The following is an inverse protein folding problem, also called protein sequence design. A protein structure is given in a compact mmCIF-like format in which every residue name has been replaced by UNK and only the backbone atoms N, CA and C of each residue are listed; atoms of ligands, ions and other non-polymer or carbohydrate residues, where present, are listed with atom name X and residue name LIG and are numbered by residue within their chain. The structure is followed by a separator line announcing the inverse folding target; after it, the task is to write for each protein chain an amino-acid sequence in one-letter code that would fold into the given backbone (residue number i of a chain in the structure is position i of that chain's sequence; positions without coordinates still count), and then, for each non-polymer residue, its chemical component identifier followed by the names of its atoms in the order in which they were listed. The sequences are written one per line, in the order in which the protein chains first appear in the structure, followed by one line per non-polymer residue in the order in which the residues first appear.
data_IF_148050327569
#
_entry.id   IF_148050327569
#
_cell.length_a   1.000
_cell.length_b   1.000
_cell.length_c   1.000
_cell.angle_alpha   90.00
_cell.angle_beta   90.00
_cell.angle_gamma   90.00
#
_symmetry.space_group_name_H-M   'P 1'
#
loop_
_entity.id
_entity.type
_entity.pdbx_description
1 polymer ?
#
# COMPACT_ATOMS: atom_id res chain seq x y z
N UNK A 1 26.35 32.32 7.02
CA UNK A 1 26.94 31.88 6.09
C UNK A 1 25.84 31.86 5.19
N UNK A 2 26.06 31.67 4.02
CA UNK A 2 25.63 31.46 2.76
C UNK A 2 25.20 29.52 3.43
N UNK A 3 23.90 29.64 3.63
CA UNK A 3 23.84 27.92 3.75
C UNK A 3 22.92 26.85 2.40
N UNK A 4 23.90 26.28 1.95
CA UNK A 4 23.48 25.21 0.92
C UNK A 4 22.57 24.16 1.23
N UNK A 5 21.72 23.75 0.10
CA UNK A 5 21.23 22.20 0.22
C UNK A 5 22.02 21.38 1.54
N UNK A 6 23.49 21.19 0.81
CA UNK A 6 24.14 19.97 1.24
C UNK A 6 24.70 20.10 2.83
N UNK A 7 24.50 21.42 3.85
CA UNK A 7 24.65 21.80 4.51
C UNK A 7 23.57 21.49 5.77
N UNK A 8 22.49 22.01 5.06
CA UNK A 8 21.10 21.66 5.82
C UNK A 8 20.81 20.17 5.86
N UNK A 9 21.21 19.29 4.82
CA UNK A 9 20.92 17.99 5.23
C UNK A 9 21.67 17.26 6.05
N UNK A 10 23.09 18.01 6.35
CA UNK A 10 24.01 17.29 7.21
C UNK A 10 23.79 18.14 8.48
N UNK A 11 23.36 19.05 8.43
CA UNK A 11 22.39 19.75 9.93
C UNK A 11 21.18 18.88 10.55
N UNK A 12 20.53 18.74 9.93
CA UNK A 12 19.28 17.88 10.36
C UNK A 12 19.38 16.40 10.66
N UNK A 13 20.43 15.76 9.54
CA UNK A 13 20.95 14.57 9.73
C UNK A 13 21.38 14.25 11.56
N UNK A 14 22.59 15.29 11.95
CA UNK A 14 22.86 15.33 12.97
C UNK A 14 21.62 15.58 14.32
N UNK A 15 21.02 16.19 13.90
CA UNK A 15 19.77 16.58 14.82
C UNK A 15 19.15 15.47 14.86
N UNK A 16 18.49 14.39 13.99
CA UNK A 16 17.58 13.40 13.47
C UNK A 16 18.54 12.28 14.56
N UNK A 17 20.09 12.30 14.02
CA UNK A 17 20.82 11.23 15.51
C UNK A 17 20.73 10.95 16.36
N UNK A 18 20.80 12.22 17.01
CA UNK A 18 20.47 13.27 18.29
C UNK A 18 20.11 12.89 19.22
N UNK A 19 18.65 13.00 18.54
CA UNK A 19 17.06 12.52 19.10
C UNK A 19 16.91 11.17 18.86
N UNK A 20 17.42 10.21 18.20
CA UNK A 20 16.82 8.83 18.43
C UNK A 20 16.34 8.54 17.15
N UNK A 21 16.29 9.59 16.37
CA UNK A 21 14.56 9.21 14.96
C UNK A 21 15.67 8.26 13.73
N UNK A 22 15.04 7.25 13.28
CA UNK A 22 15.62 6.34 12.72
C UNK A 22 15.66 7.59 10.97
N UNK A 23 16.39 6.52 10.10
CA UNK A 23 16.84 7.03 8.63
C UNK A 23 16.82 8.34 8.65
N UNK A 24 17.52 9.13 9.55
CA UNK A 24 17.80 10.63 10.07
C UNK A 24 18.49 10.99 8.22
N UNK A 25 19.50 10.46 7.84
CA UNK A 25 20.35 11.10 6.56
C UNK A 25 18.94 11.62 5.45
N UNK A 26 18.31 10.06 4.96
CA UNK A 26 17.39 9.99 4.08
C UNK A 26 15.95 10.90 4.59
N UNK A 27 15.28 10.80 5.64
CA UNK A 27 14.12 11.95 6.36
C UNK A 27 14.94 12.83 5.50
N UNK A 28 15.82 13.88 5.94
CA UNK A 28 16.74 15.39 5.77
C UNK A 28 16.89 15.13 4.34
N UNK A 29 16.97 14.05 3.77
CA UNK A 29 17.49 14.57 1.87
C UNK A 29 16.05 14.77 1.34
N UNK A 30 14.83 14.17 1.95
CA UNK A 30 13.78 14.01 1.05
C UNK A 30 12.66 15.49 1.77
N UNK A 31 13.26 15.86 2.89
CA UNK A 31 12.53 17.10 3.29
C UNK A 31 13.32 18.05 2.62
N UNK A 32 14.89 18.27 2.57
CA UNK A 32 15.27 19.37 1.74
C UNK A 32 14.86 18.62 0.03
N UNK A 33 14.82 17.89 -0.62
CA UNK A 33 14.31 17.80 -1.57
C UNK A 33 13.18 18.27 -2.01
N UNK A 34 11.80 17.64 -1.32
CA UNK A 34 10.73 18.07 -1.68
C UNK A 34 10.33 19.44 -1.47
N UNK A 35 10.76 20.60 -0.66
CA UNK A 35 11.37 22.05 -0.59
C UNK A 35 11.73 22.63 -1.97
N UNK A 36 12.74 22.01 -2.53
CA UNK A 36 13.16 22.00 -3.52
C UNK A 36 12.27 22.04 -5.03
N UNK A 37 11.44 20.97 -4.37
CA UNK A 37 10.71 20.74 -5.73
C UNK A 37 11.11 19.29 -6.52
N UNK A 38 11.84 18.94 -5.83
CA UNK A 38 12.14 17.01 -6.49
C UNK A 38 12.37 15.97 -5.95
N UNK A 39 12.30 15.24 -6.42
CA UNK A 39 11.91 13.78 -6.17
C UNK A 39 12.73 13.11 -5.23
N UNK A 40 13.81 13.34 -5.53
CA UNK A 40 15.21 12.49 -4.79
C UNK A 40 16.61 13.94 -4.63
N UNK A 41 16.84 13.72 -3.75
CA UNK A 41 18.01 14.55 -3.54
C UNK A 41 19.26 14.55 -4.54
N UNK A 42 19.57 13.23 -4.82
CA UNK A 42 20.24 12.74 -6.10
C UNK A 42 19.49 13.70 -7.66
N UNK A 43 18.73 13.89 -7.83
CA UNK A 43 17.95 14.07 -8.67
C UNK A 43 18.05 16.23 -8.73
N UNK A 44 18.62 16.25 -7.98
CA UNK A 44 18.55 18.00 -7.70
C UNK A 44 19.95 17.85 -8.79
N UNK A 45 19.70 19.68 -9.28
CA UNK A 45 20.68 19.53 -10.62
C UNK A 45 22.06 20.48 -9.90
N UNK A 46 23.56 20.30 -10.18
CA UNK A 46 24.34 20.85 -9.78
C UNK A 46 24.18 22.53 -9.27
N UNK A 47 23.55 23.60 -9.98
CA UNK A 47 23.17 24.65 -9.56
C UNK A 47 22.22 24.84 -8.07
N UNK A 48 20.85 23.78 -8.19
CA UNK A 48 20.62 23.54 -6.84
C UNK A 48 20.92 23.73 -5.69
N UNK A 49 22.18 22.40 -6.15
CA UNK A 49 23.07 22.16 -4.79
C UNK A 49 24.17 23.42 -4.16
N UNK A 50 24.49 24.17 -5.46
CA UNK A 50 25.61 25.03 -4.70
C UNK A 50 24.91 26.76 -4.26
N UNK A 51 23.53 26.59 -5.08
CA UNK A 51 22.93 27.90 -4.64
C UNK A 51 22.34 27.94 -3.14
N UNK A 52 22.41 29.07 -2.40
CA UNK A 52 21.96 29.41 -1.65
C UNK A 52 20.85 29.15 -1.45
N UNK A 53 19.95 28.50 0.05
CA UNK A 53 18.71 28.62 0.32
C UNK A 53 18.16 29.91 0.85
N UNK A 54 17.26 29.96 0.23
CA UNK A 54 16.39 31.39 0.26
C UNK A 54 15.21 31.31 2.32
N UNK A 55 15.80 32.12 2.33
CA UNK A 55 14.75 32.18 3.92
C UNK A 55 13.44 31.44 4.28
N UNK A 56 12.79 31.29 3.25
CA UNK A 56 11.71 30.49 2.60
C UNK A 56 11.49 29.25 2.85
N UNK A 57 12.32 28.88 2.06
CA UNK A 57 13.13 27.47 2.33
C UNK A 57 13.67 26.64 3.17
N UNK A 58 13.87 27.53 4.10
CA UNK A 58 14.87 27.15 5.31
C UNK A 58 13.74 27.34 6.52
N UNK A 59 12.48 28.18 6.04
CA UNK A 59 11.69 27.90 7.25
C UNK A 59 11.01 26.93 6.93
N UNK A 60 10.28 26.51 5.82
CA UNK A 60 9.46 25.28 5.58
C UNK A 60 10.39 24.03 5.83
N UNK A 61 12.15 24.06 5.75
CA UNK A 61 12.22 22.81 6.06
C UNK A 61 12.41 22.43 7.34
N UNK A 62 12.35 23.68 8.36
CA UNK A 62 12.59 23.48 10.15
C UNK A 62 11.32 23.22 9.72
N UNK A 63 9.98 23.76 9.37
CA UNK A 63 8.97 23.55 9.93
C UNK A 63 8.24 21.64 9.77
N UNK A 64 8.91 21.12 8.56
CA UNK A 64 9.13 19.68 8.17
C UNK A 64 9.94 18.73 9.11
N UNK A 65 11.25 19.56 9.23
CA UNK A 65 11.89 18.65 10.01
C UNK A 65 11.91 18.63 12.02
N UNK A 66 10.98 20.23 11.95
CA UNK A 66 10.18 20.11 13.44
C UNK A 66 9.07 18.69 13.89
N UNK A 67 8.04 18.38 12.78
CA UNK A 67 7.69 17.61 12.52
C UNK A 67 8.26 16.09 12.81
N UNK A 68 9.11 15.69 11.93
CA UNK A 68 9.84 14.74 12.50
C UNK A 68 10.57 14.26 13.03
N UNK A 69 10.96 15.55 13.82
CA UNK A 69 11.92 15.63 15.21
C UNK A 69 10.75 15.00 16.29
N UNK A 70 8.74 15.02 16.48
CA UNK A 70 7.91 14.45 16.85
C UNK A 70 8.10 12.69 16.43
N UNK A 71 8.96 12.37 15.80
CA UNK A 71 8.74 11.21 15.45
C UNK A 71 7.62 10.85 14.35
N UNK A 72 7.28 11.97 13.66
CA UNK A 72 6.23 11.43 12.68
C UNK A 72 7.13 11.00 11.20
N UNK A 73 6.81 9.41 10.52
CA UNK A 73 7.05 9.01 9.55
C UNK A 73 7.25 10.17 8.50
N UNK A 74 8.10 10.02 7.21
CA UNK A 74 8.80 11.09 6.61
C UNK A 74 7.56 11.12 5.60
N UNK A 75 6.66 10.23 5.26
CA UNK A 75 6.06 10.14 4.38
C UNK A 75 4.56 11.51 4.72
N UNK A 76 4.45 11.10 6.18
CA UNK A 76 3.25 11.93 6.78
C UNK A 76 3.77 13.71 7.04
N UNK A 77 5.26 13.94 7.05
CA UNK A 77 5.67 14.75 7.12
C UNK A 77 5.54 15.53 5.88
N UNK A 78 5.98 15.11 4.36
CA UNK A 78 6.29 15.57 3.67
C UNK A 78 4.15 15.32 2.76
N UNK A 79 3.42 14.48 3.50
CA UNK A 79 2.08 14.54 2.79
C UNK A 79 1.91 13.91 1.55
N UNK A 80 2.87 13.05 0.93
CA UNK A 80 2.56 12.10 -0.07
C UNK A 80 4.02 10.97 -0.26
N UNK A 81 3.49 10.04 -0.73
CA UNK A 81 4.36 9.19 -1.21
C UNK A 81 4.65 8.42 -2.45
N UNK A 82 5.59 8.27 -2.65
CA UNK A 82 5.52 7.16 -4.14
C UNK A 82 5.49 5.95 -3.89
N UNK A 83 4.80 5.28 -4.90
CA UNK A 83 4.21 3.65 -4.42
C UNK A 83 4.38 3.18 -6.08
N UNK A 84 4.92 2.83 -6.89
CA UNK A 84 5.56 2.63 -8.16
C UNK A 84 5.58 3.62 -8.71
N UNK A 85 5.17 4.26 -10.07
CA UNK A 85 4.99 5.01 -10.56
C UNK A 85 3.55 5.83 -10.27
N UNK A 86 3.05 6.22 -9.30
CA UNK A 86 2.23 6.54 -8.90
C UNK A 86 3.10 7.82 -7.51
N UNK A 87 2.70 9.04 -7.40
CA UNK A 87 2.56 9.71 -6.32
C UNK A 87 1.13 9.99 -5.60
N UNK A 88 1.21 9.13 -4.22
CA UNK A 88 0.38 9.11 -3.75
C UNK A 88 0.02 10.28 -1.90
N UNK A 89 -1.07 10.83 -2.14
CA UNK A 89 -1.05 11.80 -0.84
C UNK A 89 -1.05 10.95 0.10
N UNK A 90 -0.42 11.11 1.91
CA UNK A 90 -0.26 10.51 2.37
C UNK A 90 -0.99 11.53 3.77
N UNK A 91 -1.31 10.62 4.74
CA UNK A 91 -1.48 11.12 6.49
C UNK A 91 -2.56 10.33 7.08
N UNK A 92 -1.69 10.45 8.78
CA UNK A 92 -2.02 9.41 9.59
C UNK A 92 -4.28 9.71 9.91
N UNK A 93 -4.19 8.19 10.10
CA UNK A 93 -3.75 7.17 10.46
C UNK A 93 -3.32 6.43 9.52
N UNK A 94 -3.74 6.86 8.11
CA UNK A 94 -3.89 5.58 6.99
C UNK A 94 -2.59 4.99 6.92
N UNK A 95 -2.41 3.86 6.88
CA UNK A 95 -1.19 2.89 6.36
C UNK A 95 -0.79 3.41 5.67
N UNK A 96 0.90 3.33 5.98
CA UNK A 96 1.70 3.56 4.83
C UNK A 96 2.18 2.41 3.80
N UNK A 97 1.75 2.28 2.34
CA UNK A 97 2.16 1.89 1.78
C UNK A 97 3.95 1.01 1.91
N UNK A 98 4.21 -0.47 1.87
CA UNK A 98 5.65 -0.75 1.94
C UNK A 98 5.69 -0.84 0.43
N UNK A 99 7.23 -1.18 0.34
CA UNK A 99 8.00 -1.69 -1.23
C UNK A 99 7.59 -3.01 -1.40
N UNK A 100 7.24 -3.38 -0.77
CA UNK A 100 7.13 -5.01 -0.20
C UNK A 100 5.82 -5.15 -0.75
N UNK A 101 4.69 -4.33 -0.68
CA UNK A 101 3.45 -4.53 -1.20
C UNK A 101 3.12 -4.27 -3.17
N UNK A 102 4.31 -3.32 -3.56
CA UNK A 102 4.73 -3.45 -4.88
C UNK A 102 4.74 -4.54 -5.68
N UNK A 103 5.01 -5.42 -5.11
CA UNK A 103 5.42 -6.78 -5.78
C UNK A 103 3.97 -7.75 -5.60
N UNK A 104 3.09 -7.32 -5.03
CA UNK A 104 1.41 -7.64 -5.01
C UNK A 104 0.77 -7.34 -6.65
N UNK A 105 1.05 -6.15 -6.70
CA UNK A 105 0.65 -5.61 -7.91
C UNK A 105 0.88 -6.11 -9.26
N UNK A 106 2.10 -6.32 -9.24
CA UNK A 106 2.68 -7.30 -10.53
C UNK A 106 2.62 -8.45 -10.73
N UNK A 107 2.38 -9.17 -9.21
CA UNK A 107 1.41 -10.83 -9.23
C UNK A 107 0.17 -10.27 -9.69
N UNK A 108 -0.86 -9.86 -9.73
CA UNK A 108 -2.09 -9.56 -10.47
C UNK A 108 -1.96 -9.30 -12.20
N UNK A 109 -1.10 -8.16 -12.55
CA UNK A 109 -0.89 -8.27 -13.93
C UNK A 109 -0.40 -9.36 -14.52
N UNK A 110 0.38 -9.61 -13.90
CA UNK A 110 1.13 -11.41 -14.57
C UNK A 110 0.52 -12.39 -14.85
N UNK A 111 -0.78 -12.61 -13.97
CA UNK A 111 -1.34 -13.44 -14.19
C UNK A 111 -2.74 -13.06 -14.58
N UNK A 112 -3.43 -11.92 -15.55
CA UNK A 112 -3.97 -11.13 -16.03
C UNK A 112 -3.66 -11.31 -17.07
N UNK A 113 -1.92 -11.15 -17.57
CA UNK A 113 -1.35 -10.94 -19.22
C UNK A 113 -1.72 -12.36 -19.49
N UNK A 114 -0.99 -13.19 -18.50
CA UNK A 114 -0.81 -14.65 -18.71
C UNK A 114 -2.46 -15.50 -19.09
N UNK A 115 -3.59 -15.15 -18.78
CA UNK A 115 -4.83 -14.91 -18.82
C UNK A 115 -5.33 -14.81 -20.07
N UNK A 116 -4.96 -13.72 -20.83
CA UNK A 116 -5.45 -12.88 -22.24
C UNK A 116 -4.73 -13.95 -23.05
N UNK A 117 -3.13 -14.08 -23.08
CA UNK A 117 -2.03 -14.82 -23.85
C UNK A 117 -3.22 -16.34 -24.15
N UNK A 118 -3.12 -16.83 -23.22
CA UNK A 118 -4.28 -18.13 -23.05
C UNK A 118 -5.67 -18.31 -24.24
N UNK A 119 -6.11 -16.67 -23.90
CA UNK A 119 -7.58 -16.62 -24.37
C UNK A 119 -7.17 -16.32 -25.89
N UNK A 120 -6.26 -16.18 -26.22
CA UNK A 120 -6.16 -15.31 -28.04
C UNK A 120 -5.25 -16.38 -28.63
N UNK A 121 -5.00 -17.88 -28.13
CA UNK A 121 -4.34 -18.50 -28.90
C UNK A 121 -5.85 -19.54 -28.86
N UNK A 122 -6.58 -19.37 -28.47
CA UNK A 122 -8.42 -19.83 -28.74
C UNK A 122 -8.15 -18.82 -30.27
N UNK A 123 -9.04 -19.72 -31.63
CA UNK A 123 -8.98 -19.37 -32.47
C UNK A 123 -10.42 -18.49 -32.85
N UNK A 124 -11.30 -18.09 -31.85
CA UNK A 124 -12.43 -17.50 -32.00
C UNK A 124 -12.33 -16.16 -31.13
N UNK A 125 -13.04 -15.13 -31.48
CA UNK A 125 -13.17 -13.85 -31.07
C UNK A 125 -13.48 -13.46 -29.91
N UNK A 126 -13.01 -13.80 -28.75
CA UNK A 126 -14.00 -13.92 -27.42
C UNK A 126 -13.80 -12.49 -27.05
N UNK A 127 -14.40 -11.94 -26.65
CA UNK A 127 -14.69 -10.50 -26.34
C UNK A 127 -13.69 -10.60 -25.19
N UNK A 128 -12.66 -9.70 -25.34
CA UNK A 128 -11.57 -9.56 -23.67
C UNK A 128 -12.34 -8.84 -22.62
N UNK A 129 -12.88 -10.03 -21.74
CA UNK A 129 -13.64 -9.27 -20.61
C UNK A 129 -12.27 -8.82 -19.44
N UNK A 130 -12.97 -7.33 -19.60
CA UNK A 130 -11.23 -6.70 -18.57
C UNK A 130 -11.98 -6.84 -17.32
N UNK A 131 -10.77 -7.04 -16.29
CA UNK A 131 -11.39 -7.87 -14.92
C UNK A 131 -11.61 -6.78 -14.22
N UNK A 132 -12.23 -7.28 -13.30
CA UNK A 132 -13.10 -6.72 -11.93
C UNK A 132 -12.38 -6.96 -11.03
N UNK A 133 -11.66 -6.29 -10.43
CA UNK A 133 -11.00 -6.22 -8.64
C UNK A 133 -11.35 -6.09 -7.38
N UNK A 134 -11.32 -6.96 -6.49
CA UNK A 134 -12.24 -6.52 -5.12
C UNK A 134 -10.81 -5.92 -4.92
N UNK A 135 -10.56 -4.70 -3.67
CA UNK A 135 -9.50 -4.39 -2.60
C UNK A 135 -10.05 -4.55 -1.41
N UNK A 136 -9.53 -5.45 -0.70
CA UNK A 136 -10.00 -5.39 0.74
C UNK A 136 -9.01 -4.73 1.81
N UNK A 137 -9.38 -3.50 2.08
CA UNK A 137 -8.22 -3.00 2.79
C UNK A 137 -7.59 -1.74 1.88
N UNK A 138 -8.18 -0.37 1.30
CA UNK A 138 -7.62 -0.08 0.57
C UNK A 138 -6.38 1.15 0.87
N UNK A 139 -6.80 1.36 1.96
CA UNK A 139 -5.66 2.22 2.84
C UNK A 139 -5.68 3.65 2.01
N UNK A 140 -4.56 4.13 1.50
CA UNK A 140 -4.44 5.64 0.50
C UNK A 140 -4.93 4.84 -0.80
N UNK A 141 -5.17 3.48 -1.05
CA UNK A 141 -5.88 3.24 -3.36
C UNK A 141 -4.90 2.78 -3.45
N UNK A 142 -3.24 2.47 -2.38
CA UNK A 142 -2.16 2.24 -3.90
C UNK A 142 -1.77 1.32 -4.33
N UNK A 143 -3.12 0.14 -4.07
CA UNK A 143 -2.69 -0.89 -5.06
C UNK A 143 -4.12 -0.74 -5.84
N UNK A 144 -4.82 -0.40 -5.26
CA UNK A 144 -6.19 -0.48 -6.25
C UNK A 144 -5.94 0.79 -7.48
N UNK A 145 -5.69 1.64 -7.39
CA UNK A 145 -4.71 2.54 -8.15
C UNK A 145 -4.00 2.44 -9.24
N UNK A 146 -2.56 1.47 -8.99
CA UNK A 146 -1.29 1.41 -9.41
C UNK A 146 -1.96 0.45 -10.42
N UNK A 147 -3.29 -0.96 -9.64
CA UNK A 147 -3.83 -1.39 -10.87
C UNK A 147 -4.92 -0.87 -11.82
N UNK A 148 -5.27 -0.36 -11.57
CA UNK A 148 -6.29 0.66 -12.41
C UNK A 148 -5.26 1.24 -13.76
N UNK A 149 -4.01 1.79 -13.14
CA UNK A 149 -2.87 2.28 -14.41
C UNK A 149 -2.47 0.90 -14.78
N UNK A 150 -2.23 0.13 -14.48
CA UNK A 150 -1.48 -0.71 -15.22
C UNK A 150 -2.19 -1.90 -15.74
N UNK A 151 -3.61 -1.76 -15.80
CA UNK A 151 -4.90 -2.09 -16.41
C UNK A 151 -5.74 -1.30 -17.20
N UNK A 152 -5.77 -0.72 -17.91
CA UNK A 152 -6.24 0.15 -18.43
C UNK A 152 -7.94 0.48 -18.55
N UNK A 153 -8.64 -1.18 -19.00
CA UNK A 153 -9.91 -1.38 -18.67
C UNK A 153 -10.18 -1.74 -17.17
N UNK A 154 -9.58 -2.14 -16.57
CA UNK A 154 -10.06 -3.04 -15.27
C UNK A 154 -11.01 -1.87 -14.48
N UNK A 155 -11.99 -2.37 -13.36
CA UNK A 155 -12.89 -1.73 -12.91
C UNK A 155 -12.19 -2.21 -11.26
N UNK A 156 -12.19 -1.20 -10.33
CA UNK A 156 -11.84 -1.86 -8.87
C UNK A 156 -13.07 -1.89 -8.15
N UNK A 157 -13.23 -2.19 -7.30
CA UNK A 157 -14.20 -2.31 -6.06
C UNK A 157 -13.20 -2.55 -4.84
N UNK A 158 -12.88 -1.07 -4.04
CA UNK A 158 -12.22 -0.98 -2.77
C UNK A 158 -12.52 -0.41 -1.63
N UNK A 159 -12.64 -1.20 -0.57
CA UNK A 159 -13.34 -1.60 0.69
C UNK A 159 -12.21 -1.67 1.81
N UNK A 160 -12.48 -0.53 2.57
CA UNK A 160 -11.94 -0.53 4.22
C UNK A 160 -12.93 -0.16 5.12
N UNK A 161 -12.44 -0.70 6.07
CA UNK A 161 -13.29 -0.27 7.71
C UNK A 161 -13.09 1.03 8.13
N UNK A 162 -12.01 1.93 7.60
CA UNK A 162 -11.77 3.57 8.36
C UNK A 162 -12.17 4.43 7.70
N UNK A 163 -13.16 4.81 7.80
CA UNK A 163 -13.44 6.32 7.39
C UNK A 163 -12.36 6.58 6.49
N UNK A 164 -11.18 7.21 7.05
CA UNK A 164 -10.05 7.81 6.87
C UNK A 164 -9.30 7.39 5.19
N UNK A 165 -9.24 6.02 5.88
CA UNK A 165 -8.99 5.45 4.25
C UNK A 165 -9.59 5.53 3.14
N UNK A 166 -10.75 5.23 3.41
CA UNK A 166 -12.21 5.34 2.33
C UNK A 166 -11.81 6.98 1.66
N UNK A 167 -11.78 8.44 2.55
CA UNK A 167 -11.56 9.59 2.21
C UNK A 167 -10.39 9.58 1.58
N UNK A 168 -9.38 9.30 1.81
CA UNK A 168 -8.05 9.08 1.64
C UNK A 168 -8.06 8.44 -0.14
N UNK A 169 -7.69 7.33 -0.25
CA UNK A 169 -8.57 6.52 -1.61
C UNK A 169 -9.15 7.24 -2.44
N UNK A 170 -10.36 8.06 -1.98
CA UNK A 170 -11.21 8.75 -3.28
C UNK A 170 -10.67 10.26 -3.45
N UNK A 171 -9.51 10.78 -2.96
CA UNK A 171 -9.33 11.91 -2.92
C UNK A 171 -7.64 11.68 -4.12
N UNK A 172 -6.46 10.42 -3.76
CA UNK A 172 -6.12 10.26 -4.80
C UNK A 172 -6.36 9.37 -6.11
N UNK A 173 -7.41 8.91 -6.26
CA UNK A 173 -8.44 8.58 -6.92
C UNK A 173 -8.71 9.52 -7.96
N UNK A 174 -9.83 10.95 -6.88
CA UNK A 174 -9.48 12.00 -8.38
C UNK A 174 -8.18 12.90 -8.37
N UNK A 175 -7.33 12.58 -7.17
CA UNK A 175 -6.13 13.65 -8.58
C UNK A 175 -5.58 12.71 -9.54
N UNK A 176 -5.42 11.36 -9.72
CA UNK A 176 -5.31 10.71 -10.57
C UNK A 176 -6.09 10.54 -11.82
N UNK A 177 -7.07 11.07 -11.68
CA UNK A 177 -7.85 10.69 -12.83
C UNK A 177 -8.76 9.51 -12.62
N UNK A 178 -9.18 9.07 -11.79
CA UNK A 178 -9.34 7.29 -11.80
C UNK A 178 -10.44 7.35 -11.02
N UNK A 179 -11.09 8.20 -10.77
CA UNK A 179 -12.73 8.27 -10.19
C UNK A 179 -13.57 7.79 -10.46
N UNK A 180 -13.44 7.02 -12.35
CA UNK A 180 -15.11 6.56 -12.82
C UNK A 180 -14.30 4.84 -12.91
N UNK A 181 -13.75 5.17 -12.38
CA UNK A 181 -12.97 3.04 -12.79
C UNK A 181 -12.91 2.71 -11.34
N UNK A 182 -13.06 3.26 -10.39
CA UNK A 182 -13.07 2.57 -9.06
C UNK A 182 -14.61 2.96 -7.94
N UNK A 183 -14.64 2.27 -7.46
CA UNK A 183 -15.78 2.03 -6.13
C UNK A 183 -15.47 1.87 -4.98
N UNK A 184 -15.59 3.53 -4.58
CA UNK A 184 -14.80 3.31 -2.72
C UNK A 184 -15.95 2.93 -1.87
N UNK A 185 -15.65 2.05 -1.03
CA UNK A 185 -17.23 1.66 -0.02
C UNK A 185 -16.05 1.62 1.56
N UNK A 186 -17.35 2.41 2.43
CA UNK A 186 -16.71 2.26 3.44
C UNK A 186 -17.11 1.37 4.17
N UNK A 187 -17.10 0.00 4.50
CA UNK A 187 -17.23 -1.40 4.77
C UNK A 187 -16.49 -2.09 5.37
N UNK A 188 -16.82 -2.87 6.95
CA UNK A 188 -15.82 -3.39 7.30
C UNK A 188 -16.22 -4.90 7.08
N UNK A 189 -14.72 -5.51 6.94
CA UNK A 189 -14.77 -7.46 6.34
C UNK A 189 -14.52 -8.03 7.23
N UNK A 190 -15.64 -8.06 8.64
CA UNK A 190 -15.82 -8.81 9.67
C UNK A 190 -16.59 -9.30 9.37
N UNK A 191 -17.08 -11.34 9.82
CA UNK A 191 -17.61 -11.91 9.84
C UNK A 191 -18.90 -11.71 9.20
N UNK A 192 -19.88 -10.78 10.60
CA UNK A 192 -20.95 -10.45 10.12
C UNK A 192 -21.63 -9.40 8.91
N UNK A 193 -20.94 -8.96 8.31
CA UNK A 193 -21.16 -7.81 8.05
C UNK A 193 -20.16 -7.98 5.99
N UNK A 194 -19.55 -9.40 6.28
CA UNK A 194 -18.62 -9.45 4.90
C UNK A 194 -19.97 -10.09 3.61
N UNK A 195 -21.56 -10.58 4.14
CA UNK A 195 -21.80 -10.97 3.76
C UNK A 195 -22.83 -9.64 2.56
N UNK A 196 -22.43 -8.53 2.47
CA UNK A 196 -23.00 -7.23 1.73
C UNK A 196 -21.88 -7.36 0.95
N UNK A 197 -20.62 -7.95 1.07
CA UNK A 197 -19.94 -8.03 -0.15
C UNK A 197 -20.22 -8.78 -1.41
N UNK A 198 -20.50 -9.55 -1.28
CA UNK A 198 -21.82 -10.67 -2.46
C UNK A 198 -22.03 -10.05 -3.49
N UNK A 199 -22.79 -8.71 -2.68
CA UNK A 199 -23.27 -7.51 -3.91
C UNK A 199 -22.42 -7.42 -4.99
N UNK A 200 -20.98 -7.27 -5.02
CA UNK A 200 -19.43 -6.83 -5.58
C UNK A 200 -19.20 -8.06 -5.87
N UNK A 201 -19.72 -9.22 -6.16
CA UNK A 201 -19.01 -10.33 -6.87
C UNK A 201 -20.02 -10.63 -8.19
N UNK A 202 -19.75 -11.85 -8.81
CA UNK A 202 -18.83 -12.45 -9.01
C UNK A 202 -17.03 -11.31 -9.44
N UNK A 203 -16.03 -11.44 -9.65
CA UNK A 203 -14.80 -10.67 -9.36
C UNK A 203 -13.64 -11.50 -10.23
N UNK A 204 -12.86 -11.26 -11.04
CA UNK A 204 -11.94 -11.78 -11.33
C UNK A 204 -10.55 -11.78 -10.40
N UNK A 205 -10.31 -10.87 -9.71
CA UNK A 205 -9.02 -10.46 -8.63
C UNK A 205 -9.95 -10.25 -7.20
N UNK A 206 -9.24 -11.23 -6.63
CA UNK A 206 -9.38 -10.50 -4.67
C UNK A 206 -7.65 -10.18 -4.53
N UNK A 207 -7.32 -8.76 -4.16
CA UNK A 207 -6.45 -8.86 -3.81
C UNK A 207 -6.64 -7.84 -2.02
N UNK A 208 -5.68 -8.18 -1.25
CA UNK A 208 -5.48 -7.31 -0.09
C UNK A 208 -4.13 -7.43 0.37
N UNK A 209 -3.95 -6.48 1.24
CA UNK A 209 -2.80 -6.36 2.08
C UNK A 209 -3.40 -6.01 3.62
N UNK A 210 -4.00 -7.42 4.11
CA UNK A 210 -4.62 -6.92 5.25
C UNK A 210 -3.94 -7.09 6.42
N UNK A 211 -4.47 -6.94 7.67
CA UNK A 211 -3.98 -6.97 9.07
C UNK A 211 -3.91 -8.29 9.16
N UNK A 212 -2.21 -8.61 9.26
CA UNK A 212 -1.51 -9.89 9.10
C UNK A 212 -0.46 -9.86 10.41
N UNK A 213 -0.34 -8.62 11.23
CA UNK A 213 0.57 -8.57 12.31
C UNK A 213 0.52 -9.42 12.96
N UNK A 214 1.10 -10.70 13.72
CA UNK A 214 0.71 -11.14 15.00
C UNK A 214 0.87 -10.20 16.16
N UNK A 215 -0.68 -10.56 17.28
CA UNK A 215 -0.40 -9.81 18.26
C UNK A 215 0.64 -9.73 19.38
N UNK A 216 1.19 -11.03 19.96
CA UNK A 216 2.25 -10.83 20.49
C UNK A 216 3.24 -9.66 19.92
N UNK A 217 3.52 -9.73 18.79
CA UNK A 217 4.54 -8.90 18.16
C UNK A 217 4.24 -7.37 17.95
N UNK A 218 2.77 -7.36 17.98
CA UNK A 218 2.71 -5.28 17.93
C UNK A 218 3.15 -4.73 19.10
N UNK A 219 3.87 -5.03 19.94
CA UNK A 219 4.75 -4.18 21.22
C UNK A 219 6.21 -3.99 20.82
N UNK A 220 6.69 -4.72 19.58
CA UNK A 220 7.86 -4.51 19.08
C UNK A 220 8.05 -3.58 18.29
N UNK A 221 6.60 -3.16 17.81
CA UNK A 221 6.41 -2.31 16.56
C UNK A 221 7.24 -0.97 16.93
N UNK A 222 7.74 -0.29 15.35
CA UNK A 222 8.64 0.62 15.45
C UNK A 222 7.70 1.98 16.45
N UNK A 223 8.20 2.75 17.16
CA UNK A 223 7.51 3.92 17.76
C UNK A 223 6.86 4.86 17.17
N UNK A 224 7.39 5.07 15.34
CA UNK A 224 6.70 5.90 14.75
C UNK A 224 5.29 5.15 13.99
N UNK A 225 5.37 3.88 13.90
CA UNK A 225 3.93 3.22 13.24
C UNK A 225 2.94 3.24 14.85
N UNK A 226 3.99 3.07 15.92
CA UNK A 226 3.03 2.83 17.34
C UNK A 226 2.15 3.81 17.66
N UNK A 227 2.67 5.46 16.78
CA UNK A 227 2.22 6.85 17.32
C UNK A 227 1.32 7.51 15.89
N UNK A 228 1.78 7.24 15.14
CA UNK A 228 1.10 7.52 13.65
C UNK A 228 0.12 6.99 12.71
N UNK A 229 0.29 5.36 12.99
CA UNK A 229 -0.80 4.79 12.18
C UNK A 229 -1.76 3.97 12.85
N UNK A 230 -2.91 3.68 12.58
CA UNK A 230 -3.87 3.04 12.89
C UNK A 230 -3.25 1.19 13.04
N UNK A 231 -3.31 0.80 14.51
CA UNK A 231 -2.97 -0.62 14.78
C UNK A 231 -4.03 -1.43 14.08
N UNK A 232 -5.16 -0.99 14.35
CA UNK A 232 -6.42 -1.72 13.77
C UNK A 232 -6.16 -2.13 12.35
N UNK A 233 -5.19 -1.30 11.44
CA UNK A 233 -4.70 -2.02 10.23
C UNK A 233 -3.26 -2.66 10.14
N UNK A 234 -3.00 -3.21 11.42
CA UNK A 234 -1.71 -3.97 11.67
C UNK A 234 -2.10 -5.05 11.92
N UNK A 235 -2.62 -5.24 13.24
CA UNK A 235 -2.93 -6.26 13.91
C UNK A 235 -4.19 -7.41 13.67
N UNK A 236 -3.55 -8.45 13.15
CA UNK A 236 -4.33 -9.77 12.53
C UNK A 236 -4.74 -10.85 13.58
N UNK A 237 -4.59 -10.34 14.92
CA UNK A 237 -5.08 -11.19 16.14
C UNK A 237 -3.76 -12.27 16.64
N UNK A 238 -4.65 -12.79 17.57
CA UNK A 238 -2.86 -14.10 18.36
C UNK A 238 -2.64 -14.63 17.07
N UNK A 239 -2.60 -15.26 16.06
CA UNK A 239 -1.92 -15.91 15.10
C UNK A 239 -1.66 -14.90 13.81
N UNK A 240 -1.91 -13.91 13.56
CA UNK A 240 -2.16 -12.36 12.56
C UNK A 240 -3.01 -12.84 11.17
N UNK A 241 -4.06 -14.12 11.12
CA UNK A 241 -4.46 -14.44 10.34
C UNK A 241 -6.28 -14.76 10.72
N UNK A 242 -6.99 -13.78 11.26
CA UNK A 242 -7.95 -12.92 11.59
C UNK A 242 -8.74 -12.29 10.45
N UNK A 243 -8.40 -11.34 9.83
CA UNK A 243 -8.86 -11.09 8.53
C UNK A 243 -8.64 -11.70 7.24
N UNK A 244 -7.18 -12.47 7.00
CA UNK A 244 -6.69 -13.58 6.25
C UNK A 244 -7.93 -14.35 6.50
N UNK A 245 -8.45 -15.19 7.77
CA UNK A 245 -9.45 -16.16 7.75
C UNK A 245 -10.70 -15.75 6.92
N UNK A 246 -11.16 -14.25 7.14
CA UNK A 246 -12.66 -13.74 6.44
C UNK A 246 -12.35 -13.79 5.25
N UNK A 247 -11.30 -13.68 4.75
CA UNK A 247 -11.37 -13.04 3.03
C UNK A 247 -11.24 -14.37 2.61
N UNK A 248 -10.30 -15.66 2.90
CA UNK A 248 -10.42 -16.97 2.25
C UNK A 248 -11.44 -17.48 2.23
N UNK A 249 -12.77 -17.42 3.45
CA UNK A 249 -14.02 -18.09 4.07
C UNK A 249 -15.07 -17.40 2.52
N UNK A 250 -14.91 -16.26 2.53
CA UNK A 250 -15.53 -15.53 1.23
C UNK A 250 -15.19 -15.37 -0.09
N UNK A 251 -14.41 -15.89 -0.25
CA UNK A 251 -13.82 -15.85 -1.71
C UNK A 251 -14.59 -16.68 -2.53
N UNK A 252 -14.54 -17.55 -2.36
CA UNK A 252 -15.26 -18.44 -3.45
C UNK A 252 -16.81 -18.07 -3.30
N UNK A 253 -17.67 -17.43 -2.96
CA UNK A 253 -18.72 -16.96 -3.08
C UNK A 253 -18.26 -15.40 -3.97
N UNK A 254 -17.36 -14.85 -4.01
CA UNK A 254 -16.97 -13.63 -4.27
C UNK A 254 -16.19 -13.62 -6.12
N UNK A 255 -15.44 -14.66 -5.90
CA UNK A 255 -14.63 -14.75 -7.38
C UNK A 255 -15.59 -15.46 -8.45
N UNK A 256 -15.13 -15.53 -9.51
CA UNK A 256 -15.33 -16.25 -10.70
C UNK A 256 -14.90 -17.69 -10.57
N UNK A 257 -15.28 -18.70 -11.05
CA UNK A 257 -14.97 -19.82 -11.19
C UNK A 257 -13.38 -20.10 -11.69
N UNK A 258 -12.91 -18.97 -12.40
CA UNK A 258 -11.83 -18.96 -12.72
C UNK A 258 -10.55 -17.42 -12.56
N UNK A 259 -11.65 -17.25 -11.25
CA UNK A 259 -10.70 -16.06 -10.18
C UNK A 259 -9.60 -16.23 -9.48
N UNK A 260 -8.91 -15.50 -9.49
CA UNK A 260 -7.87 -15.62 -8.70
C UNK A 260 -7.35 -14.77 -7.37
N UNK A 261 -6.82 -15.06 -6.08
CA UNK A 261 -6.51 -14.28 -5.05
C UNK A 261 -5.24 -13.93 -4.93
N UNK A 262 -5.22 -12.38 -3.93
CA UNK A 262 -3.45 -12.69 -4.04
C UNK A 262 -3.74 -11.70 -2.39
N UNK A 263 -2.64 -12.45 -1.63
CA UNK A 263 -2.59 -11.59 -0.49
C UNK A 263 -1.00 -11.70 0.02
N UNK A 264 -0.90 -10.23 0.58
CA UNK A 264 0.18 -10.07 1.94
C UNK A 264 -0.25 -10.55 2.84
N UNK A 265 0.66 -11.50 3.04
CA UNK A 265 1.13 -12.42 5.05
C UNK A 265 2.51 -12.37 5.13
N UNK A 266 2.26 -12.62 6.54
CA UNK A 266 3.83 -12.67 7.30
C UNK A 266 4.06 -14.01 7.08
N UNK A 267 5.60 -13.85 6.97
CA UNK A 267 6.15 -15.28 6.69
C UNK A 267 5.95 -16.99 7.02
N UNK A 268 5.23 -16.96 8.28
CA UNK A 268 4.73 -17.91 9.18
C UNK A 268 3.83 -18.41 8.72
N UNK A 269 2.82 -17.60 7.95
CA UNK A 269 1.61 -17.68 7.26
C UNK A 269 1.22 -19.03 6.64
N UNK A 270 2.39 -19.12 5.75
CA UNK A 270 2.34 -20.20 4.17
C UNK A 270 1.80 -21.33 4.73
N UNK A 271 2.30 -22.09 5.69
CA UNK A 271 1.75 -23.38 6.17
C UNK A 271 0.14 -22.93 6.87
N UNK A 272 0.67 -21.84 8.12
CA UNK A 272 -1.14 -21.64 8.39
C UNK A 272 -2.14 -21.75 7.17
N UNK A 273 -1.96 -21.25 6.51
CA UNK A 273 -3.41 -21.04 4.99
C UNK A 273 -2.82 -22.42 4.48
N UNK A 274 -1.78 -23.40 4.74
CA UNK A 274 -2.35 -24.44 3.58
C UNK A 274 -3.18 -25.32 4.96
N UNK A 275 -2.95 -25.26 5.82
CA UNK A 275 -3.15 -26.30 6.68
C UNK A 275 -5.02 -25.81 6.98
N UNK A 276 -4.75 -24.51 6.97
CA UNK A 276 -6.30 -24.08 7.30
C UNK A 276 -7.45 -24.22 5.74
N UNK A 277 -6.68 -24.40 4.88
CA UNK A 277 -7.47 -25.03 3.32
C UNK A 277 -7.80 -25.97 3.34
N UNK A 278 -6.73 -27.17 3.89
CA UNK A 278 -6.96 -28.38 3.96
C UNK A 278 -8.17 -28.84 5.09
N UNK A 279 -8.36 -28.13 6.23
CA UNK A 279 -9.48 -27.67 6.73
C UNK A 279 -10.28 -27.85 6.25
N UNK A 280 -10.64 -27.35 5.49
CA UNK A 280 -12.06 -26.35 4.86
C UNK A 280 -12.06 -26.66 3.23
N UNK A 281 -12.09 -28.15 2.60
CA UNK A 281 -11.91 -28.47 1.18
C UNK A 281 -13.33 -28.55 0.64
N UNK A 282 -14.60 -27.46 1.82
CA UNK A 282 -15.70 -27.06 0.81
C UNK A 282 -15.41 -25.65 0.05
N UNK A 283 -14.36 -25.06 0.29
CA UNK A 283 -14.33 -23.87 0.01
C UNK A 283 -13.49 -23.72 -1.48
N UNK A 284 -13.36 -25.09 -1.59
CA UNK A 284 -12.84 -24.94 -3.08
C UNK A 284 -11.33 -24.31 -3.80
N UNK A 285 -10.78 -23.87 -3.19
CA UNK A 285 -9.15 -23.00 -3.28
C UNK A 285 -8.34 -24.01 -3.34
N UNK A 286 -7.39 -23.53 -4.34
CA UNK A 286 -6.14 -24.35 -4.14
C UNK A 286 -5.25 -23.32 -4.07
N UNK A 287 -4.45 -23.44 -2.94
CA UNK A 287 -3.09 -22.64 -2.86
C UNK A 287 -1.80 -22.62 -4.02
N UNK A 288 -1.74 -21.95 -5.29
CA UNK A 288 -1.50 -21.79 -6.18
C UNK A 288 0.30 -21.97 -5.98
N UNK A 289 0.56 -20.97 -5.49
CA UNK A 289 1.85 -19.84 -5.30
C UNK A 289 1.91 -19.56 -4.11
N UNK A 290 3.27 -19.72 -3.23
CA UNK A 290 3.88 -18.69 -2.61
C UNK A 290 4.93 -17.98 -3.56
N UNK A 291 5.10 -16.94 -3.11
CA UNK A 291 6.04 -15.86 -3.14
C UNK A 291 6.82 -15.02 -2.10
N UNK A 292 8.20 -15.42 -2.33
CA UNK A 292 8.55 -14.25 -1.64
C UNK A 292 8.91 -12.91 -1.78
N UNK A 293 9.16 -12.27 -1.33
CA UNK A 293 9.77 -10.21 -1.73
C UNK A 293 11.05 -10.38 -2.12
N UNK A 294 11.46 -9.24 -2.36
CA UNK A 294 12.92 -8.90 -2.67
C UNK A 294 13.59 -9.06 -1.78
N UNK A 295 13.38 -8.93 -0.45
CA UNK A 295 14.32 -9.73 0.95
C UNK A 295 14.44 -11.11 0.86
N UNK A 296 13.77 -11.93 0.19
CA UNK A 296 13.67 -13.13 0.00
C UNK A 296 12.43 -13.92 1.50
N UNK A 297 11.87 -12.81 1.97
CA UNK A 297 10.72 -13.54 3.17
C UNK A 297 9.31 -14.22 2.25
#
# INVERSE_FOLDING_TARGET
GLVTATDVVSYWQKVFEANGIPEARESSEYIVSFVLGAKTFQSLNSESLHTPLTAVQQEQIQQLSNKRLERMPVQYVLGEWDFQDLTLKMRPPVFIPRPETEDLVSLVVEEESQKCEKNSALCFPVPVSHPVILEIGCGSGAIALSLLCKLPQSRVIAVDKEKAAVDLTRENAHRLQLQDRIHVLHHDVSYGSAKQLLLWGPVDFIVSNPPYVFHEDMASLDTEILRYEDLGALDGGDDGMRVIKTILALAPSLLKDSGSMFLEVDPRHPNMVEDWLQAHPNLLLILRAIRKDFCGK
#
